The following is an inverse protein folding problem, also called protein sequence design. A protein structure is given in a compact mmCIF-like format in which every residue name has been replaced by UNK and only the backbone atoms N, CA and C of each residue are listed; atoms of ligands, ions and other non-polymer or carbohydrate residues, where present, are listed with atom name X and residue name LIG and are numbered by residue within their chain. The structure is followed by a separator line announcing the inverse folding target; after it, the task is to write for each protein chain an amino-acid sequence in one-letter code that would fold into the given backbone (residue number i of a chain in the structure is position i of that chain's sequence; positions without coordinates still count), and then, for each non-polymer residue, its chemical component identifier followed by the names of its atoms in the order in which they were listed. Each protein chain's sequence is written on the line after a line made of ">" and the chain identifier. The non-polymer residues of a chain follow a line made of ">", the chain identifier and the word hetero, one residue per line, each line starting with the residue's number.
data_IF_134193803657
#
_entry.id   IF_134193803657
#
_cell.length_a   1.000
_cell.length_b   1.000
_cell.length_c   1.000
_cell.angle_alpha   90.00
_cell.angle_beta   90.00
_cell.angle_gamma   90.00
#
_symmetry.space_group_name_H-M   'P 1'
#
loop_
_entity.id
_entity.type
_entity.pdbx_description
1 polymer ?
#
# COMPACT_ATOMS: atom_id res chain seq x y z
N UNK A 1 -69.06 -1.80 -5.42
CA UNK A 1 -67.77 -2.04 -4.48
C UNK A 1 -66.80 -2.62 -5.31
N UNK A 2 -65.71 -1.73 -5.76
CA UNK A 2 -64.17 -2.10 -6.39
C UNK A 2 -62.99 -1.29 -5.76
N UNK A 3 -62.18 -2.07 -5.22
CA UNK A 3 -61.67 -1.43 -4.24
C UNK A 3 -59.97 -1.14 -5.53
N UNK A 4 -59.91 0.13 -5.08
CA UNK A 4 -58.59 1.03 -6.21
C UNK A 4 -57.38 0.40 -5.19
N UNK A 5 -56.07 -0.29 -5.57
CA UNK A 5 -55.40 -0.25 -5.01
C UNK A 5 -53.96 0.37 -5.69
N UNK A 6 -53.55 1.23 -4.60
CA UNK A 6 -52.59 2.45 -5.38
C UNK A 6 -51.15 1.03 -5.08
N UNK A 7 -50.59 0.73 -6.20
CA UNK A 7 -49.42 0.71 -6.00
C UNK A 7 -48.60 1.75 -5.93
N UNK A 8 -48.08 1.85 -4.93
CA UNK A 8 -46.60 3.07 -4.69
C UNK A 8 -45.28 2.03 -5.35
N UNK A 9 -45.16 2.79 -6.76
CA UNK A 9 -43.74 2.31 -7.44
C UNK A 9 -43.09 3.23 -5.85
N UNK A 10 -42.39 2.25 -5.44
CA UNK A 10 -41.34 2.98 -4.05
C UNK A 10 -39.94 2.77 -5.58
N UNK A 11 -39.54 4.04 -6.69
CA UNK A 11 -38.50 4.01 -6.98
C UNK A 11 -37.15 4.46 -6.06
N UNK A 12 -36.57 2.94 -5.87
CA UNK A 12 -35.15 2.60 -5.08
C UNK A 12 -34.15 3.86 -6.09
N UNK A 13 -34.07 4.92 -5.68
CA UNK A 13 -32.70 5.61 -6.05
C UNK A 13 -31.68 4.93 -5.54
N UNK A 14 -31.17 4.19 -6.26
CA UNK A 14 -29.92 3.69 -6.22
C UNK A 14 -28.63 5.04 -6.02
N UNK A 15 -28.13 5.22 -4.97
CA UNK A 15 -27.44 5.84 -4.83
C UNK A 15 -25.92 5.86 -5.29
N UNK A 16 -25.94 5.97 -6.56
CA UNK A 16 -24.63 6.31 -7.42
C UNK A 16 -23.41 7.11 -6.25
N UNK A 17 -22.72 5.82 -4.96
CA UNK A 17 -21.63 6.32 -4.37
C UNK A 17 -20.27 6.60 -5.76
N UNK A 18 -20.06 7.62 -5.45
CA UNK A 18 -18.71 7.95 -7.00
C UNK A 18 -17.82 7.33 -6.25
N UNK A 19 -17.25 6.01 -7.02
CA UNK A 19 -16.33 5.00 -7.01
C UNK A 19 -14.99 6.13 -6.89
N UNK A 20 -14.60 6.69 -7.32
CA UNK A 20 -13.66 7.60 -7.82
C UNK A 20 -12.40 7.66 -6.51
N UNK A 21 -12.76 7.31 -5.36
CA UNK A 21 -11.70 7.18 -4.19
C UNK A 21 -10.93 5.57 -4.39
N UNK A 22 -11.22 4.92 -4.91
CA UNK A 22 -10.10 3.39 -5.38
C UNK A 22 -9.51 3.13 -6.44
N UNK A 23 -8.72 4.47 -7.33
CA UNK A 23 -8.26 4.15 -8.69
C UNK A 23 -7.06 3.86 -8.45
N UNK A 24 -6.54 3.27 -9.18
CA UNK A 24 -4.71 2.79 -8.86
C UNK A 24 -4.30 3.95 -9.59
N UNK A 25 -2.52 4.18 -8.61
CA UNK A 25 -1.83 4.85 -9.11
C UNK A 25 -0.73 4.09 -10.38
N UNK A 26 -0.32 4.85 -11.15
CA UNK A 26 0.93 4.51 -12.31
C UNK A 26 1.98 5.35 -11.67
N UNK A 27 3.02 4.93 -11.52
CA UNK A 27 4.53 5.43 -10.72
C UNK A 27 5.70 5.30 -11.43
N UNK A 28 5.96 6.13 -12.11
CA UNK A 28 7.12 6.64 -13.02
C UNK A 28 8.85 6.83 -11.96
N UNK A 29 9.80 6.02 -12.58
CA UNK A 29 10.98 6.09 -11.67
C UNK A 29 12.12 5.75 -12.88
N UNK A 30 12.85 6.97 -12.41
CA UNK A 30 14.21 6.36 -13.75
C UNK A 30 14.22 7.31 -14.65
N UNK A 31 14.73 7.51 -15.46
CA UNK A 31 14.74 8.49 -16.83
C UNK A 31 14.20 7.03 -17.89
N UNK A 32 13.56 8.03 -18.88
CA UNK A 32 12.71 7.25 -20.15
C UNK A 32 13.83 6.92 -20.92
N UNK A 33 13.86 6.01 -21.34
CA UNK A 33 14.90 5.49 -22.34
C UNK A 33 14.52 4.36 -23.09
N UNK A 34 13.28 4.39 -23.71
CA UNK A 34 12.70 3.49 -24.37
C UNK A 34 12.77 1.82 -24.63
N UNK A 35 13.25 2.00 -23.29
CA UNK A 35 13.31 0.72 -22.53
C UNK A 35 12.85 0.26 -21.42
N UNK A 36 11.51 0.52 -20.86
CA UNK A 36 10.77 1.07 -19.76
C UNK A 36 9.95 -1.15 -19.21
N UNK A 37 10.73 -1.11 -17.79
CA UNK A 37 9.63 -2.28 -17.11
C UNK A 37 8.73 -2.05 -17.08
N UNK A 38 7.10 -2.39 -17.15
CA UNK A 38 5.93 -2.23 -16.23
C UNK A 38 6.45 -3.55 -15.41
N UNK A 39 5.85 -2.70 -13.90
CA UNK A 39 5.38 -3.80 -13.16
C UNK A 39 4.27 -3.47 -12.30
N UNK A 40 3.39 -4.71 -12.32
CA UNK A 40 1.90 -4.64 -12.05
C UNK A 40 2.01 -5.81 -10.75
N UNK A 41 0.97 -4.73 -9.57
CA UNK A 41 0.69 -5.83 -8.29
C UNK A 41 -0.63 -5.48 -8.09
N UNK A 42 -1.28 -5.81 -7.24
CA UNK A 42 -2.52 -6.21 -6.93
C UNK A 42 -3.88 -6.04 -7.60
N UNK A 43 -3.76 -6.76 -8.48
CA UNK A 43 -4.81 -7.21 -9.65
C UNK A 43 -5.93 -7.86 -9.02
N UNK A 44 -5.19 -8.56 -7.83
CA UNK A 44 -6.14 -9.61 -6.85
C UNK A 44 -5.97 -8.80 -5.77
N UNK A 45 -6.69 -8.84 -4.74
CA UNK A 45 -7.15 -8.27 -3.36
C UNK A 45 -6.42 -8.93 -2.27
N UNK A 46 -6.76 -9.95 -2.16
CA UNK A 46 -6.19 -10.82 -0.86
C UNK A 46 -4.28 -11.48 -1.54
N UNK A 47 -3.95 -11.10 -2.60
CA UNK A 47 -2.51 -11.16 -2.48
C UNK A 47 -1.50 -10.39 -2.13
N UNK A 48 -1.37 -10.07 -1.28
CA UNK A 48 -0.45 -9.20 -0.58
C UNK A 48 1.11 -8.98 -0.85
N UNK A 49 1.25 -10.10 -1.32
CA UNK A 49 2.90 -10.40 -1.89
C UNK A 49 3.19 -9.27 -3.45
N UNK A 50 2.36 -9.79 -4.11
CA UNK A 50 2.55 -9.45 -5.50
C UNK A 50 2.40 -7.24 -5.03
N UNK A 51 0.95 -6.75 -4.53
CA UNK A 51 1.37 -5.43 -4.14
C UNK A 51 2.44 -4.74 -3.06
N UNK A 52 2.85 -5.65 -2.34
CA UNK A 52 3.54 -4.68 -1.66
C UNK A 52 4.89 -4.87 -2.13
N UNK A 53 5.29 -5.36 -2.95
CA UNK A 53 6.45 -5.44 -3.46
C UNK A 53 6.60 -4.47 -4.69
N UNK A 54 5.57 -4.58 -5.25
CA UNK A 54 5.28 -3.29 -5.97
C UNK A 54 5.92 -1.51 -5.60
N UNK A 55 4.89 -1.93 -4.03
CA UNK A 55 4.61 -0.62 -3.35
C UNK A 55 6.56 -0.45 -3.01
N UNK A 56 7.23 -1.82 -2.30
CA UNK A 56 8.41 -1.34 -1.97
C UNK A 56 9.39 -0.91 -3.19
N UNK A 57 9.23 -1.16 -4.46
CA UNK A 57 9.77 -0.46 -5.62
C UNK A 57 9.67 1.19 -5.55
N UNK A 58 8.35 1.72 -5.66
CA UNK A 58 7.98 2.94 -5.21
C UNK A 58 8.66 3.25 -3.88
N UNK A 59 8.94 2.57 -2.81
CA UNK A 59 9.00 3.41 -1.89
C UNK A 59 10.53 3.32 -1.64
N UNK A 60 11.54 2.35 -1.78
CA UNK A 60 12.43 1.91 -1.12
C UNK A 60 13.91 1.53 -2.24
N UNK A 61 13.12 1.84 -3.28
CA UNK A 61 14.28 1.42 -4.20
C UNK A 61 14.59 2.95 -5.09
N UNK A 62 15.60 3.60 -5.64
CA UNK A 62 16.16 4.53 -6.36
C UNK A 62 16.54 4.28 -7.56
N UNK A 63 15.83 4.14 -9.01
CA UNK A 63 16.09 3.83 -10.40
C UNK A 63 17.23 5.00 -10.61
N UNK A 64 18.52 4.22 -10.72
CA UNK A 64 19.82 5.18 -10.97
C UNK A 64 20.29 5.22 -12.35
N UNK A 65 19.43 4.33 -13.10
CA UNK A 65 19.77 3.85 -14.62
C UNK A 65 18.55 3.33 -15.20
N UNK A 66 18.00 3.44 -16.61
CA UNK A 66 16.87 3.14 -17.11
C UNK A 66 15.24 3.25 -16.40
N UNK A 67 14.21 3.18 -17.24
CA UNK A 67 12.81 3.31 -16.50
C UNK A 67 12.47 2.00 -16.27
N UNK A 68 11.89 2.24 -15.05
CA UNK A 68 10.68 1.55 -14.11
C UNK A 68 9.37 2.08 -14.01
N UNK A 69 8.35 1.81 -14.65
CA UNK A 69 6.51 1.84 -14.56
C UNK A 69 6.47 1.10 -13.13
N UNK A 70 5.65 1.29 -12.68
CA UNK A 70 5.20 0.44 -10.94
C UNK A 70 3.49 1.15 -11.09
N UNK A 71 2.71 -0.10 -10.92
CA UNK A 71 1.41 0.35 -10.66
C UNK A 71 1.08 -0.75 -9.32
N UNK A 72 1.64 -0.27 -8.22
CA UNK A 72 1.39 -0.86 -7.19
C UNK A 72 -0.15 -1.72 -6.61
N UNK A 73 -1.15 -1.19 -6.77
CA UNK A 73 -2.23 -1.13 -6.15
C UNK A 73 -3.84 -1.34 -7.60
N UNK A 74 -3.28 -2.21 -8.66
CA UNK A 74 -4.25 -2.10 -9.82
C UNK A 74 -5.91 -2.08 -9.52
N UNK A 75 -6.21 -3.37 -9.01
CA UNK A 75 -7.53 -3.47 -8.05
C UNK A 75 -7.44 -2.83 -6.70
N UNK A 76 -7.53 -1.64 -6.54
CA UNK A 76 -6.97 -1.13 -5.51
C UNK A 76 -8.33 -0.80 -4.69
N UNK A 77 -9.21 -1.10 -4.92
CA UNK A 77 -11.26 -1.47 -4.40
C UNK A 77 -11.07 -2.76 -3.69
N UNK A 78 -10.62 -4.13 -4.19
CA UNK A 78 -10.57 -4.99 -4.24
C UNK A 78 -9.60 -4.99 -3.00
N UNK A 79 -8.69 -4.77 -3.13
CA UNK A 79 -7.14 -4.59 -1.88
C UNK A 79 -8.08 -4.11 -0.64
N UNK A 80 -8.58 -3.05 -0.52
CA UNK A 80 -9.68 -2.34 0.49
C UNK A 80 -10.50 -3.29 1.05
N UNK A 81 -11.18 -4.26 0.23
CA UNK A 81 -12.30 -5.20 0.59
C UNK A 81 -11.30 -6.82 0.81
N UNK A 82 -10.16 -6.61 0.78
CA UNK A 82 -9.43 -8.07 1.04
C UNK A 82 -10.15 -9.53 0.38
N UNK A 83 -10.85 -8.81 -1.11
CA UNK A 83 -11.05 -10.07 -1.55
C UNK A 83 -10.44 -10.47 -2.92
N UNK A 84 -11.03 -11.54 -3.86
CA UNK A 84 -10.00 -11.51 -4.46
C UNK A 84 -10.21 -11.16 -5.75
N UNK A 85 -11.32 -10.87 -6.08
CA UNK A 85 -12.29 -9.84 -7.30
C UNK A 85 -13.84 -9.35 -6.96
N UNK A 86 -14.04 -8.61 -6.52
CA UNK A 86 -15.48 -8.42 -5.99
C UNK A 86 -16.57 -8.09 -6.88
N UNK A 87 -15.85 -7.53 -8.26
CA UNK A 87 -16.65 -7.47 -9.47
C UNK A 87 -16.31 -8.84 -10.58
N UNK A 88 -15.83 -10.06 -10.24
CA UNK A 88 -15.01 -10.71 -10.90
C UNK A 88 -13.63 -11.17 -11.11
N UNK A 89 -12.90 -11.89 -11.26
CA UNK A 89 -11.52 -11.99 -11.69
C UNK A 89 -11.36 -11.02 -12.95
N UNK A 90 -10.57 -10.06 -12.18
CA UNK A 90 -9.99 -8.96 -12.90
C UNK A 90 -8.88 -9.57 -13.97
N UNK A 91 -8.62 -10.45 -13.86
CA UNK A 91 -7.29 -10.96 -14.80
C UNK A 91 -7.84 -11.81 -15.71
N UNK A 92 -9.30 -11.84 -15.83
CA UNK A 92 -10.02 -12.84 -17.15
C UNK A 92 -10.45 -11.52 -17.65
N UNK A 93 -10.08 -10.18 -17.98
CA UNK A 93 -11.00 -9.20 -18.27
C UNK A 93 -10.21 -8.33 -19.68
N UNK A 94 -8.97 -8.69 -20.05
CA UNK A 94 -8.17 -8.35 -20.94
C UNK A 94 -8.22 -8.46 -22.40
N UNK A 95 -9.05 -9.75 -22.25
CA UNK A 95 -10.14 -10.04 -24.54
C UNK A 95 -10.70 -9.13 -24.38
N UNK A 96 -12.38 -9.47 -25.09
CA UNK A 96 -13.21 -8.44 -24.90
C UNK A 96 -14.15 -8.45 -23.43
N UNK A 97 -14.20 -7.15 -23.33
CA UNK A 97 -14.84 -6.35 -21.70
C UNK A 97 -16.02 -5.74 -22.56
N UNK A 98 -17.28 -5.59 -21.67
CA UNK A 98 -18.20 -5.00 -21.98
C UNK A 98 -18.58 -3.71 -21.24
N UNK A 99 -19.05 -2.40 -22.10
CA UNK A 99 -18.25 -1.57 -21.43
C UNK A 99 -19.16 -0.86 -20.39
N UNK A 100 -19.84 -1.65 -19.96
CA UNK A 100 -20.93 -1.80 -18.55
C UNK A 100 -20.23 -2.43 -17.13
N UNK A 101 -19.10 -3.29 -17.70
CA UNK A 101 -18.34 -4.34 -16.69
C UNK A 101 -17.92 -3.06 -15.71
N UNK A 102 -18.14 -2.58 -14.20
CA UNK A 102 -17.66 -1.74 -13.32
C UNK A 102 -16.09 -1.70 -13.14
N UNK A 103 -15.61 -2.34 -13.79
CA UNK A 103 -13.78 -2.26 -13.88
C UNK A 103 -13.58 -2.20 -15.36
N UNK A 104 -14.38 -1.53 -15.95
CA UNK A 104 -13.80 -1.49 -17.45
C UNK A 104 -12.97 -0.21 -17.74
N UNK A 105 -13.06 1.32 -17.24
CA UNK A 105 -12.15 1.93 -17.43
C UNK A 105 -11.22 1.99 -16.74
N UNK A 106 -10.57 1.01 -15.97
CA UNK A 106 -9.43 0.56 -15.05
C UNK A 106 -8.70 -0.38 -16.29
N UNK A 107 -9.22 -1.48 -16.50
CA UNK A 107 -8.77 -2.54 -17.94
C UNK A 107 -8.39 -1.76 -18.66
N UNK A 108 -9.44 -0.59 -19.60
CA UNK A 108 -8.61 0.12 -20.12
C UNK A 108 -7.48 0.82 -20.37
N UNK A 109 -7.50 1.61 -19.25
CA UNK A 109 -6.38 2.50 -18.73
C UNK A 109 -5.30 1.53 -18.51
N UNK A 110 -5.18 0.30 -18.10
CA UNK A 110 -3.97 -0.29 -17.95
C UNK A 110 -3.55 -0.85 -19.36
N UNK A 111 -4.16 -1.31 -19.87
CA UNK A 111 -3.89 -1.85 -21.55
C UNK A 111 -3.53 -0.38 -22.29
N UNK A 112 -3.69 0.60 -21.60
CA UNK A 112 -2.87 1.79 -22.65
C UNK A 112 -2.09 1.62 -22.29
N UNK A 113 -1.34 1.82 -20.84
CA UNK A 113 0.32 2.02 -20.51
C UNK A 113 0.75 0.21 -20.88
N UNK A 114 0.08 -0.72 -21.08
CA UNK A 114 0.76 -1.57 -21.65
C UNK A 114 1.39 -1.31 -23.06
N UNK A 115 0.92 -0.95 -24.13
CA UNK A 115 0.51 -0.75 -25.20
C UNK A 115 1.69 0.35 -26.00
N UNK A 116 2.10 1.26 -24.56
CA UNK A 116 2.94 2.43 -25.04
C UNK A 116 4.24 1.94 -25.06
N UNK A 117 4.67 2.13 -26.34
CA UNK A 117 6.13 2.57 -27.38
C UNK A 117 6.85 1.71 -26.66
N UNK A 118 7.33 2.93 -25.75
CA UNK A 118 8.37 2.89 -24.45
C UNK A 118 8.54 1.67 -23.40
N UNK A 119 7.71 1.31 -23.40
CA UNK A 119 6.97 -0.58 -22.26
C UNK A 119 7.51 -1.44 -23.65
N UNK A 120 8.79 -2.18 -22.70
CA UNK A 120 9.13 -3.49 -23.68
C UNK A 120 8.90 -4.56 -22.87
N UNK A 121 9.13 -4.59 -21.23
CA UNK A 121 8.39 -5.75 -20.45
C UNK A 121 7.51 -5.55 -19.38
N UNK A 122 6.58 -6.49 -19.21
CA UNK A 122 5.58 -6.36 -18.48
C UNK A 122 6.15 -7.42 -17.52
N UNK A 123 5.88 -7.46 -15.95
CA UNK A 123 5.47 -8.50 -15.12
C UNK A 123 4.82 -8.18 -14.54
N UNK A 124 3.63 -9.33 -13.99
CA UNK A 124 2.38 -9.33 -13.20
C UNK A 124 2.80 -10.18 -11.87
N UNK A 125 2.83 -9.35 -10.66
CA UNK A 125 3.02 -9.91 -10.12
C UNK A 125 1.69 -10.83 -8.66
N UNK A 126 1.37 -12.03 -8.59
CA UNK A 126 0.94 -12.87 -7.86
C UNK A 126 1.21 -13.50 -6.62
N UNK A 127 0.24 -13.95 -5.60
CA UNK A 127 0.02 -15.16 -4.70
C UNK A 127 -0.84 -16.19 -4.98
N UNK A 128 0.33 -17.35 -5.32
CA UNK A 128 -0.68 -18.35 -5.84
C UNK A 128 -0.48 -19.30 -4.92
N UNK A 129 -1.68 -20.56 -4.68
CA UNK A 129 -1.91 -21.63 -3.80
C UNK A 129 -0.65 -22.18 -3.73
N UNK A 130 -0.58 -23.23 -2.96
CA UNK A 130 0.65 -24.37 -2.53
C UNK A 130 2.18 -24.19 -3.75
N UNK A 131 2.72 -25.00 -3.95
CA UNK A 131 4.10 -24.63 -4.86
C UNK A 131 3.98 -25.70 -5.96
N UNK A 132 4.21 -24.57 -7.18
CA UNK A 132 4.41 -25.51 -8.96
C UNK A 132 5.37 -26.29 -8.85
N UNK A 133 5.13 -27.52 -9.14
CA UNK A 133 5.96 -28.90 -9.34
C UNK A 133 6.08 -29.18 -10.81
N UNK A 134 6.42 -29.50 -12.08
CA UNK A 134 6.20 -30.28 -13.34
C UNK A 134 5.35 -31.41 -13.16
N UNK A 135 5.69 -32.14 -11.88
CA UNK A 135 4.88 -33.32 -11.95
C UNK A 135 4.30 -32.96 -10.54
N UNK A 136 3.37 -33.81 -10.26
CA UNK A 136 2.52 -34.58 -9.45
C UNK A 136 3.11 -34.80 -8.15
N UNK A 137 3.58 -34.23 -7.02
CA UNK A 137 4.23 -35.04 -5.72
C UNK A 137 2.83 -35.65 -4.37
N UNK A 138 2.13 -34.33 -3.94
CA UNK A 138 1.25 -34.15 -3.28
C UNK A 138 0.07 -32.62 -3.61
N UNK A 139 -0.92 -33.09 -2.67
CA UNK A 139 -1.91 -32.18 -3.07
C UNK A 139 -1.50 -30.51 -2.68
N UNK A 140 -0.01 -30.20 -1.94
CA UNK A 140 0.62 -28.52 -2.06
C UNK A 140 1.65 -28.57 -2.83
N UNK A 141 2.51 -29.82 -3.04
CA UNK A 141 3.35 -29.77 -4.75
C UNK A 141 2.83 -30.49 -6.32
N UNK A 142 2.16 -29.71 -7.14
CA UNK A 142 1.49 -30.41 -7.81
C UNK A 142 1.59 -29.33 -9.33
N UNK A 143 1.68 -30.06 -10.40
CA UNK A 143 1.47 -28.77 -11.55
C UNK A 143 -0.10 -28.04 -11.04
N UNK A 144 -1.10 -28.41 -10.74
CA UNK A 144 -2.47 -27.72 -10.34
C UNK A 144 -1.90 -26.32 -9.31
N UNK A 145 -1.05 -25.92 -8.97
CA UNK A 145 -0.49 -24.93 -8.12
C UNK A 145 0.31 -23.95 -8.92
N UNK A 146 0.29 -22.49 -8.41
CA UNK A 146 0.93 -21.39 -8.99
C UNK A 146 1.82 -21.13 -7.80
N UNK A 147 1.98 -21.65 -6.91
CA UNK A 147 2.84 -20.76 -5.86
C UNK A 147 4.57 -21.16 -6.12
N UNK A 148 5.60 -19.72 -6.26
CA UNK A 148 6.95 -19.94 -6.65
C UNK A 148 6.98 -20.68 -7.98
N UNK A 149 6.49 -19.86 -8.99
CA UNK A 149 6.99 -19.75 -10.90
C UNK A 149 7.04 -18.82 -11.18
N UNK A 150 8.04 -18.66 -12.04
CA UNK A 150 7.74 -17.67 -13.59
C UNK A 150 7.02 -18.13 -14.44
N UNK A 151 6.09 -17.49 -14.34
CA UNK A 151 4.79 -17.83 -15.89
C UNK A 151 5.25 -17.35 -16.97
N UNK A 152 5.40 -17.64 -18.26
CA UNK A 152 5.06 -17.41 -19.66
C UNK A 152 4.20 -18.05 -20.04
N UNK A 153 3.50 -17.47 -21.28
CA UNK A 153 2.47 -17.93 -21.94
C UNK A 153 2.62 -18.18 -23.32
N UNK A 154 4.12 -18.34 -23.61
CA UNK A 154 4.45 -18.86 -24.78
C UNK A 154 5.88 -19.21 -24.90
N UNK A 155 7.01 -19.69 -25.69
CA UNK A 155 8.47 -20.20 -25.25
C UNK A 155 9.22 -18.61 -26.20
N UNK A 156 8.41 -17.98 -26.60
CA UNK A 156 8.77 -17.00 -27.73
C UNK A 156 7.85 -16.28 -28.19
N UNK A 157 8.21 -14.72 -28.39
CA UNK A 157 7.54 -13.83 -29.25
C UNK A 157 8.63 -13.11 -30.33
N UNK A 158 8.44 -12.39 -30.67
CA UNK A 158 8.62 -11.33 -31.71
C UNK A 158 8.77 -9.70 -31.31
N UNK A 159 9.77 -9.71 -30.24
CA UNK A 159 9.50 -8.52 -29.58
C UNK A 159 11.11 -8.40 -28.83
N UNK A 160 11.38 -7.20 -28.09
CA UNK A 160 12.47 -6.89 -27.90
C UNK A 160 12.20 -7.55 -26.02
N UNK A 161 13.62 -8.24 -25.86
CA UNK A 161 13.28 -9.49 -24.76
C UNK A 161 11.97 -10.06 -25.32
N UNK A 162 11.84 -10.63 -26.47
CA UNK A 162 11.14 -12.15 -26.67
C UNK A 162 11.36 -12.95 -26.63
N UNK A 163 12.69 -13.79 -25.72
CA UNK A 163 12.99 -15.19 -25.54
C UNK A 163 12.59 -15.67 -24.31
N UNK A 164 10.98 -15.30 -24.00
CA UNK A 164 10.29 -15.46 -22.88
C UNK A 164 10.66 -16.82 -21.52
N UNK A 165 10.91 -18.04 -22.44
CA UNK A 165 11.29 -19.23 -21.57
C UNK A 165 13.19 -19.31 -21.05
N UNK A 166 13.63 -18.37 -21.92
CA UNK A 166 14.99 -18.03 -21.77
C UNK A 166 15.39 -17.20 -20.26
N UNK A 167 14.18 -16.20 -20.65
CA UNK A 167 14.50 -14.92 -19.44
C UNK A 167 14.10 -15.50 -17.79
N UNK A 168 12.53 -16.32 -18.07
CA UNK A 168 12.17 -17.06 -17.27
C UNK A 168 13.29 -18.14 -16.37
N UNK A 169 14.06 -18.59 -17.14
CA UNK A 169 14.80 -19.87 -16.90
C UNK A 169 15.70 -19.40 -15.93
N UNK A 170 16.53 -18.23 -16.56
CA UNK A 170 17.43 -17.25 -16.18
C UNK A 170 16.93 -16.46 -14.46
N UNK A 171 15.47 -16.15 -14.57
CA UNK A 171 14.74 -15.62 -13.08
C UNK A 171 14.80 -16.79 -11.91
N UNK A 172 14.38 -17.46 -12.80
CA UNK A 172 14.09 -19.09 -11.89
C UNK A 172 15.23 -19.43 -10.91
N UNK A 173 16.49 -19.33 -12.04
CA UNK A 173 18.08 -19.59 -11.80
C UNK A 173 18.75 -19.15 -10.72
N UNK A 174 18.47 -17.48 -10.95
CA UNK A 174 18.31 -16.62 -10.31
C UNK A 174 18.04 -16.77 -8.40
N UNK A 175 16.75 -16.75 -8.52
CA UNK A 175 15.64 -16.88 -7.44
C UNK A 175 16.28 -18.18 -6.11
N UNK A 176 16.70 -19.57 -7.31
CA UNK A 176 16.55 -20.53 -6.33
C UNK A 176 18.06 -20.42 -5.72
N UNK A 177 19.02 -19.67 -6.21
CA UNK A 177 20.13 -19.41 -5.14
C UNK A 177 20.09 -18.95 -3.55
N UNK A 178 19.17 -18.31 -4.03
CA UNK A 178 18.77 -17.51 -2.71
C UNK A 178 17.22 -18.20 -1.79
N UNK A 179 17.60 -19.53 -2.14
CA UNK A 179 16.22 -20.10 -1.28
C UNK A 179 16.61 -19.73 0.23
N UNK A 180 15.28 -19.68 0.76
CA UNK A 180 14.79 -19.58 2.70
C UNK A 180 15.08 -21.15 2.56
N UNK A 181 14.35 -21.89 2.08
CA UNK A 181 14.37 -23.46 2.45
C UNK A 181 14.17 -23.78 0.95
N UNK A 182 14.78 -25.42 1.09
CA UNK A 182 14.53 -26.19 -0.73
C UNK A 182 12.93 -26.35 -1.37
N UNK A 183 12.14 -26.14 -0.19
CA UNK A 183 10.78 -26.99 -0.65
C UNK A 183 10.39 -25.14 -1.38
N UNK A 184 10.99 -24.41 -1.29
CA UNK A 184 10.37 -22.89 -1.62
C UNK A 184 10.90 -23.13 -3.37
N UNK A 185 11.65 -23.75 -3.85
CA UNK A 185 12.29 -23.89 -5.29
C UNK A 185 11.03 -23.28 -5.92
N UNK A 186 11.93 -22.75 -6.96
CA UNK A 186 11.06 -22.06 -7.93
C UNK A 186 11.19 -22.37 -9.35
N UNK A 187 10.11 -22.76 -10.13
CA UNK A 187 10.16 -23.49 -11.63
C UNK A 187 9.61 -22.27 -12.91
N UNK A 188 9.86 -22.72 -13.99
CA UNK A 188 9.21 -22.17 -15.16
C UNK A 188 7.86 -22.83 -15.01
N UNK A 189 7.05 -22.11 -15.55
CA UNK A 189 5.38 -22.37 -15.87
C UNK A 189 4.87 -21.96 -17.32
N UNK A 190 5.60 -22.56 -18.39
CA UNK A 190 4.76 -22.09 -19.12
C UNK A 190 3.07 -22.68 -19.54
N UNK A 191 2.52 -22.02 -19.58
CA UNK A 191 0.68 -22.40 -20.19
C UNK A 191 0.72 -22.63 -21.17
N UNK A 192 1.25 -22.24 -22.56
CA UNK A 192 1.09 -22.98 -23.84
C UNK A 192 -0.46 -22.08 -24.12
N UNK A 193 -0.53 -20.80 -24.00
CA UNK A 193 -1.56 -20.23 -24.42
C UNK A 193 -2.70 -20.09 -25.65
N UNK A 194 -0.70 -19.50 -26.75
CA UNK A 194 -1.47 -20.25 -28.10
C UNK A 194 -1.60 -21.37 -28.24
N UNK A 195 -1.94 -22.25 -28.06
CA UNK A 195 -1.76 -23.72 -28.18
C UNK A 195 -3.61 -23.55 -27.63
N UNK A 196 -4.32 -22.70 -27.35
CA UNK A 196 -5.15 -23.28 -26.84
C UNK A 196 -6.00 -22.85 -25.40
N UNK A 197 -5.38 -22.42 -24.44
CA UNK A 197 -5.44 -22.26 -23.13
C UNK A 197 -6.67 -20.87 -23.53
N UNK A 198 -8.02 -21.00 -23.15
CA UNK A 198 -8.99 -20.27 -23.16
C UNK A 198 -8.83 -19.45 -22.19
N UNK A 199 -8.63 -19.68 -20.76
CA UNK A 199 -8.19 -19.06 -19.85
C UNK A 199 -7.64 -17.51 -19.94
N UNK A 200 -6.19 -19.05 -20.16
CA UNK A 200 -5.19 -17.74 -20.03
C UNK A 200 -5.41 -16.63 -21.35
N UNK A 201 -5.53 -16.87 -22.51
CA UNK A 201 -6.15 -15.26 -23.35
C UNK A 201 -6.52 -14.78 -22.70
N UNK A 202 -7.47 -14.59 -21.83
CA UNK A 202 -8.25 -13.51 -21.08
C UNK A 202 -7.22 -12.96 -20.38
N UNK A 203 -5.72 -13.06 -20.34
CA UNK A 203 -5.49 -12.97 -19.39
C UNK A 203 -4.04 -11.37 -19.45
N UNK A 204 -3.67 -10.62 -18.55
CA UNK A 204 -3.05 -9.82 -18.44
C UNK A 204 -1.89 -9.82 -19.40
N UNK A 205 -0.73 -10.81 -19.19
CA UNK A 205 0.47 -11.06 -19.88
C UNK A 205 0.11 -11.59 -21.16
N UNK A 206 -0.90 -12.25 -21.52
CA UNK A 206 -1.13 -12.60 -23.08
C UNK A 206 -1.64 -11.24 -23.53
N UNK A 207 -2.52 -10.35 -23.30
CA UNK A 207 -2.49 -9.12 -23.53
C UNK A 207 -1.52 -8.52 -24.29
N UNK A 208 -0.15 -8.73 -23.26
CA UNK A 208 0.98 -7.42 -23.32
C UNK A 208 1.60 -8.28 -24.65
N UNK A 209 1.28 -9.66 -24.37
CA UNK A 209 2.17 -10.31 -25.56
C UNK A 209 1.37 -10.30 -27.10
N UNK A 210 0.41 -10.36 -27.35
CA UNK A 210 -0.85 -9.66 -28.81
C UNK A 210 -0.48 -8.69 -28.25
N UNK A 211 0.38 -7.81 -28.08
CA UNK A 211 0.87 -6.42 -28.23
C UNK A 211 2.01 -5.97 -28.87
N UNK A 212 3.34 -7.23 -28.90
CA UNK A 212 4.59 -7.22 -28.84
C UNK A 212 5.34 -6.68 -27.67
N UNK A 213 4.81 -7.26 -26.64
CA UNK A 213 5.53 -6.44 -25.40
C UNK A 213 5.84 -7.81 -24.85
N UNK A 214 7.44 -8.07 -24.12
CA UNK A 214 7.57 -9.50 -23.25
C UNK A 214 6.54 -9.26 -22.21
N UNK A 215 6.22 -10.38 -21.60
CA UNK A 215 5.55 -10.41 -20.57
C UNK A 215 5.80 -11.79 -19.59
N UNK A 216 5.63 -11.31 -18.68
CA UNK A 216 5.80 -12.49 -17.33
C UNK A 216 4.42 -12.79 -16.18
N UNK A 217 4.36 -13.83 -15.98
CA UNK A 217 3.50 -13.47 -14.42
C UNK A 217 4.39 -14.21 -13.70
N UNK A 218 4.63 -13.95 -12.15
CA UNK A 218 5.77 -13.88 -11.13
C UNK A 218 4.54 -14.30 -9.91
N UNK A 219 4.63 -15.47 -9.37
CA UNK A 219 4.01 -16.21 -8.55
C UNK A 219 4.34 -16.62 -7.48
N UNK A 220 4.54 -15.79 -6.11
CA UNK A 220 4.82 -16.36 -5.18
C UNK A 220 4.03 -17.30 -4.07
N UNK A 221 4.26 -18.69 -3.26
CA UNK A 221 3.54 -19.18 -2.97
C UNK A 221 2.26 -18.35 -1.58
N UNK A 222 1.22 -18.58 -1.50
CA UNK A 222 0.05 -18.43 -0.65
C UNK A 222 0.43 -19.13 0.95
N UNK A 223 1.58 -20.16 0.67
CA UNK A 223 1.58 -20.80 1.70
C UNK A 223 2.75 -20.18 2.56
N UNK A 224 3.33 -19.11 2.23
CA UNK A 224 4.11 -18.42 2.70
C UNK A 224 3.97 -17.11 3.36
N UNK A 225 4.91 -16.91 4.65
CA UNK A 225 4.49 -15.39 5.12
C UNK A 225 4.35 -14.07 4.26
N UNK A 226 3.95 -13.66 4.41
CA UNK A 226 3.78 -12.15 3.36
C UNK A 226 4.80 -11.34 2.77
N UNK A 227 5.58 -11.17 4.27
CA UNK A 227 7.15 -10.70 3.70
C UNK A 227 8.12 -11.88 2.86
N UNK A 228 7.84 -13.08 3.21
CA UNK A 228 8.72 -14.02 2.23
C UNK A 228 8.11 -13.88 0.80
N UNK A 229 6.88 -13.81 0.80
CA UNK A 229 6.73 -13.79 -0.76
C UNK A 229 7.05 -12.52 -1.59
N UNK A 230 7.11 -11.45 -0.34
CA UNK A 230 7.86 -10.11 -1.09
C UNK A 230 9.32 -10.50 -1.48
N UNK A 231 10.01 -10.86 -0.57
CA UNK A 231 11.48 -11.04 -0.62
C UNK A 231 11.36 -12.91 -1.79
N UNK A 232 10.91 -12.94 -2.33
CA UNK A 232 10.98 -14.21 -3.46
C UNK A 232 10.66 -13.17 -4.80
N UNK A 233 9.26 -11.96 -5.03
CA UNK A 233 9.26 -11.40 -5.97
C UNK A 233 10.45 -10.36 -6.03
N UNK A 234 10.58 -9.72 -5.02
CA UNK A 234 11.52 -8.56 -5.40
C UNK A 234 13.28 -9.39 -5.66
N UNK A 235 13.08 -10.92 -5.64
CA UNK A 235 13.98 -11.50 -6.18
C UNK A 235 14.32 -11.41 -7.99
N UNK A 236 12.92 -11.71 -7.84
CA UNK A 236 12.87 -11.91 -9.39
C UNK A 236 12.55 -10.43 -10.19
N UNK A 237 11.88 -9.48 -9.62
CA UNK A 237 12.10 -8.45 -10.06
C UNK A 237 13.47 -7.57 -10.24
N UNK A 238 14.67 -7.79 -9.28
CA UNK A 238 15.71 -7.54 -9.59
C UNK A 238 16.65 -8.31 -10.61
N UNK A 239 16.11 -9.58 -10.88
CA UNK A 239 16.52 -10.22 -11.88
C UNK A 239 16.19 -9.79 -13.16
N UNK A 240 15.05 -9.20 -13.64
CA UNK A 240 14.41 -8.76 -14.54
C UNK A 240 14.86 -6.80 -14.72
N UNK A 241 15.18 -6.30 -14.05
CA UNK A 241 15.76 -5.04 -13.96
C UNK A 241 17.43 -5.42 -14.21
N UNK A 242 18.10 -6.59 -13.78
CA UNK A 242 19.52 -6.59 -14.35
C UNK A 242 19.67 -6.88 -15.68
N UNK A 243 18.25 -7.84 -16.20
CA UNK A 243 18.42 -8.66 -17.64
C UNK A 243 17.97 -7.24 -18.96
N UNK A 244 17.55 -6.34 -18.12
CA UNK A 244 17.11 -4.56 -18.85
C UNK A 244 17.93 -3.78 -19.02
N UNK A 245 19.46 -3.99 -18.01
CA UNK A 245 20.33 -2.96 -17.74
C UNK A 245 19.67 -1.96 -17.02
N UNK A 246 18.68 -1.92 -15.96
CA UNK A 246 18.39 -1.13 -15.27
C UNK A 246 19.19 -1.14 -14.05
N UNK A 247 19.99 0.01 -13.34
CA UNK A 247 20.64 -0.14 -12.18
C UNK A 247 19.76 0.80 -11.11
N UNK A 248 20.22 0.22 -9.55
CA UNK A 248 18.84 0.78 -9.03
C UNK A 248 19.90 0.49 -7.31
N UNK A 249 19.55 1.96 -6.58
CA UNK A 249 20.13 1.33 -5.30
C UNK A 249 18.62 1.03 -4.36
N UNK A 250 18.53 0.16 -3.36
CA UNK A 250 18.08 -0.24 -2.41
C UNK A 250 18.09 0.67 -1.03
N UNK A 251 17.46 0.53 -0.23
CA UNK A 251 17.52 1.24 1.49
C UNK A 251 16.99 0.08 2.17
N UNK A 252 17.51 -1.27 1.73
CA UNK A 252 16.94 -2.11 2.88
C UNK A 252 18.10 -3.71 2.47
N UNK A 253 18.03 -4.42 3.20
CA UNK A 253 18.90 -5.64 3.18
C UNK A 253 18.02 -6.72 2.42
N UNK A 254 18.49 -7.59 1.36
CA UNK A 254 17.34 -8.51 1.13
C UNK A 254 17.63 -9.73 1.16
N UNK A 255 16.68 -9.37 2.57
CA UNK A 255 17.21 -10.80 3.76
C UNK A 255 15.15 -10.80 4.02
N UNK A 256 14.50 -11.89 4.55
CA UNK A 256 13.01 -11.76 4.85
C UNK A 256 13.13 -10.68 6.22
N UNK A 257 14.15 -10.25 7.38
CA UNK A 257 14.39 -9.64 8.42
C UNK A 257 14.12 -8.00 7.86
N UNK A 258 14.80 -7.91 6.64
CA UNK A 258 15.12 -6.41 6.10
C UNK A 258 13.75 -5.97 5.61
N UNK A 259 12.96 -7.31 4.78
CA UNK A 259 12.21 -6.78 3.85
C UNK A 259 10.57 -6.62 4.59
N UNK A 260 10.57 -7.33 5.98
CA UNK A 260 9.97 -7.71 6.81
C UNK A 260 9.58 -6.12 7.70
N UNK A 261 11.17 -5.21 7.40
CA UNK A 261 11.76 -4.31 8.12
C UNK A 261 10.64 -3.04 7.41
N UNK A 262 11.37 -3.12 5.90
CA UNK A 262 11.04 -1.98 5.26
C UNK A 262 9.50 -2.55 4.55
N UNK A 263 8.30 -3.29 4.75
CA UNK A 263 7.05 -3.35 5.08
C UNK A 263 6.55 -2.42 6.13
N UNK A 264 7.10 -2.60 7.64
CA UNK A 264 6.57 -2.16 8.66
C UNK A 264 6.89 -1.00 8.94
N UNK A 265 8.28 -0.24 8.79
CA UNK A 265 8.56 0.45 9.32
C UNK A 265 8.28 1.79 8.87
N UNK A 266 8.34 3.05 9.12
CA UNK A 266 8.43 4.35 8.56
C UNK A 266 7.28 4.73 7.60
N UNK A 267 5.85 4.05 7.84
CA UNK A 267 4.75 4.20 7.45
C UNK A 267 3.90 5.15 8.18
N UNK A 268 3.89 6.51 7.71
CA UNK A 268 2.91 7.70 7.91
C UNK A 268 1.69 8.01 7.37
N UNK A 269 0.55 8.74 7.86
CA UNK A 269 -0.23 9.24 7.12
C UNK A 269 -0.13 11.05 8.12
N UNK A 270 0.27 11.68 6.82
CA UNK A 270 -0.49 13.44 7.39
C UNK A 270 -1.76 13.77 6.74
N UNK A 271 -2.35 14.20 7.68
CA UNK A 271 -3.38 15.32 7.71
C UNK A 271 -3.83 17.03 7.55
N UNK A 272 -4.27 17.20 7.01
CA UNK A 272 -4.57 18.50 6.73
C UNK A 272 -3.22 19.51 6.86
N UNK A 273 -2.67 19.14 5.69
CA UNK A 273 -1.43 19.80 5.45
C UNK A 273 -0.14 19.46 6.13
N UNK A 274 -0.11 18.48 7.32
CA UNK A 274 0.64 18.40 7.93
C UNK A 274 0.28 18.56 9.32
N UNK A 275 -0.62 19.17 9.77
CA UNK A 275 -1.21 19.53 10.90
C UNK A 275 -0.64 18.02 12.16
N UNK A 276 -1.39 17.15 11.60
CA UNK A 276 -1.31 16.07 11.95
C UNK A 276 -0.36 15.12 10.85
N UNK A 277 0.86 14.72 12.03
CA UNK A 277 1.18 13.58 11.18
C UNK A 277 1.48 12.03 12.20
N UNK A 278 0.76 10.68 11.59
CA UNK A 278 0.59 10.22 12.47
C UNK A 278 1.42 8.93 12.03
N UNK A 279 2.53 8.55 13.30
CA UNK A 279 2.99 7.22 12.92
C UNK A 279 2.60 5.74 12.69
N UNK A 280 2.59 4.68 11.91
CA UNK A 280 1.43 3.77 11.60
C UNK A 280 2.43 2.75 12.01
N UNK A 281 3.61 2.37 12.45
CA UNK A 281 4.21 0.99 12.78
C UNK A 281 4.08 0.20 13.87
N UNK A 282 3.66 1.17 14.94
CA UNK A 282 2.81 0.57 16.07
C UNK A 282 1.37 1.08 16.69
N UNK A 283 1.36 1.66 15.84
CA UNK A 283 -0.23 2.53 16.58
C UNK A 283 -1.43 1.38 17.01
N UNK A 284 -2.11 2.05 17.68
CA UNK A 284 -3.11 1.54 18.24
C UNK A 284 -4.35 0.96 17.53
N UNK A 285 -4.72 0.08 17.78
CA UNK A 285 -5.74 -0.52 17.02
C UNK A 285 -7.58 0.78 17.20
N UNK A 286 -7.00 1.52 18.19
CA UNK A 286 -8.50 2.60 17.85
C UNK A 286 -8.34 3.59 18.60
N UNK A 287 -8.20 4.87 17.95
CA UNK A 287 -8.08 5.89 18.59
C UNK A 287 -8.86 7.00 18.79
N UNK A 288 -9.44 7.48 20.57
CA UNK A 288 -10.14 8.19 20.53
C UNK A 288 -10.46 9.58 20.37
N UNK A 289 -11.25 10.34 20.86
CA UNK A 289 -11.74 12.04 20.17
C UNK A 289 -10.22 12.18 19.23
N UNK A 290 -10.48 11.98 18.17
CA UNK A 290 -9.00 12.39 17.04
C UNK A 290 -10.03 13.53 16.36
N UNK A 291 -9.34 14.76 16.08
CA UNK A 291 -9.55 15.72 15.54
C UNK A 291 -10.02 15.58 14.10
N UNK A 292 -10.73 15.79 13.66
CA UNK A 292 -11.53 15.41 12.05
C UNK A 292 -12.40 16.86 11.96
N UNK A 293 -11.55 17.27 10.92
CA UNK A 293 -12.80 18.29 10.20
C UNK A 293 -13.89 18.04 9.29
N UNK A 294 -15.10 19.15 10.15
CA UNK A 294 -16.38 18.44 10.24
C UNK A 294 -16.52 19.02 8.58
N UNK A 295 -17.72 18.29 7.75
CA UNK A 295 -18.45 18.00 7.01
C UNK A 295 -17.34 18.44 5.18
N UNK A 296 -15.98 17.67 5.62
CA UNK A 296 -15.75 17.89 4.68
C UNK A 296 -14.62 15.99 4.85
N UNK A 297 -14.38 15.71 3.48
CA UNK A 297 -13.40 14.52 2.84
C UNK A 297 -11.98 14.86 3.76
N UNK A 298 -11.66 13.74 4.20
CA UNK A 298 -10.39 13.64 5.04
C UNK A 298 -9.59 13.97 3.67
N UNK A 299 -8.56 15.04 4.12
CA UNK A 299 -7.82 15.69 3.25
C UNK A 299 -6.13 15.07 3.55
N UNK A 300 -5.52 13.64 3.27
CA UNK A 300 -4.14 13.25 3.38
C UNK A 300 -3.36 12.67 2.35
N UNK A 301 -1.75 13.00 2.84
CA UNK A 301 -0.84 12.24 2.13
C UNK A 301 -0.11 11.26 2.86
N UNK A 302 -0.09 10.06 1.77
CA UNK A 302 0.43 8.61 2.90
C UNK A 302 1.84 8.55 2.17
N UNK A 303 2.75 7.98 3.26
CA UNK A 303 4.08 7.31 2.74
C UNK A 303 4.30 6.37 1.96
N UNK A 304 3.39 5.79 1.90
CA UNK A 304 3.03 4.53 0.76
C UNK A 304 1.88 4.79 -0.12
N UNK A 305 1.91 3.86 -1.23
CA UNK A 305 0.72 4.14 -2.10
C UNK A 305 -0.16 3.41 -1.59
N UNK A 306 0.08 2.33 -0.59
CA UNK A 306 -0.76 1.41 -0.47
C UNK A 306 -1.93 1.49 0.87
N UNK A 307 -1.13 2.86 1.40
CA UNK A 307 -1.98 3.63 2.72
C UNK A 307 -3.53 4.70 1.71
N UNK A 308 -4.88 4.17 2.89
CA UNK A 308 -5.69 4.68 2.55
C UNK A 308 -6.56 5.18 3.83
N UNK A 309 -7.54 6.10 3.64
CA UNK A 309 -8.26 6.35 4.97
C UNK A 309 -9.49 5.69 4.48
N UNK A 310 -10.68 5.23 4.95
CA UNK A 310 -12.27 4.81 4.59
C UNK A 310 -12.81 4.99 5.36
N UNK A 311 -13.55 6.11 5.22
CA UNK A 311 -14.61 6.39 6.68
C UNK A 311 -15.86 5.57 6.21
N UNK A 312 -16.43 5.35 7.25
CA UNK A 312 -18.14 4.95 7.96
C UNK A 312 -18.35 5.42 8.86
N UNK A 313 -19.47 6.39 8.70
CA UNK A 313 -20.20 7.26 10.13
C UNK A 313 -19.27 7.67 10.59
N UNK A 314 -18.98 7.92 11.76
CA UNK A 314 -17.31 8.50 12.82
C UNK A 314 -16.45 7.94 12.73
N UNK A 315 -16.33 6.61 12.34
CA UNK A 315 -15.11 5.95 12.45
C UNK A 315 -14.39 6.48 11.08
N UNK A 316 -12.58 6.47 10.84
CA UNK A 316 -11.74 6.29 9.84
C UNK A 316 -11.11 5.58 10.09
N UNK A 317 -11.06 4.19 9.15
CA UNK A 317 -10.52 3.29 9.37
C UNK A 317 -8.88 3.27 8.82
N UNK A 318 -7.85 3.47 9.04
CA UNK A 318 -6.81 3.06 7.88
C UNK A 318 -6.77 1.98 8.10
N UNK A 319 -5.95 2.04 6.27
CA UNK A 319 -5.70 0.56 5.81
C UNK A 319 -3.99 0.58 5.07
N UNK A 320 -3.29 -0.30 4.99
CA UNK A 320 -2.48 -0.63 4.71
C UNK A 320 -2.06 -1.79 3.75
N UNK A 321 -2.80 -1.37 2.26
CA UNK A 321 -3.15 -2.79 0.82
C UNK A 321 -4.43 -3.25 2.20
N UNK A 322 -4.35 -4.63 1.75
CA UNK A 322 -5.41 -5.48 2.58
C UNK A 322 -5.01 -5.69 4.10
N UNK A 323 -4.51 -4.65 5.04
CA UNK A 323 -4.23 -4.92 6.51
C UNK A 323 -4.92 -3.15 7.25
N UNK A 324 -5.56 -3.47 7.91
CA UNK A 324 -6.34 -2.51 8.98
C UNK A 324 -4.75 -2.59 10.34
N UNK A 325 -4.61 -0.89 10.08
CA UNK A 325 -4.07 -0.83 10.62
C UNK A 325 -4.27 -0.09 12.30
N UNK A 326 -5.29 1.13 12.17
CA UNK A 326 -5.87 1.94 12.85
C UNK A 326 -7.45 2.06 12.66
N UNK A 327 -8.28 2.37 13.77
CA UNK A 327 -9.81 3.18 13.15
C UNK A 327 -9.41 4.62 14.39
N UNK A 328 -9.83 5.85 14.05
CA UNK A 328 -10.10 6.77 14.43
C UNK A 328 -11.21 6.76 14.48
N UNK A 329 -11.59 7.38 15.96
CA UNK A 329 -13.30 7.43 16.35
C UNK A 329 -13.19 9.45 16.16
N UNK A 330 -14.03 10.21 15.83
CA UNK A 330 -13.97 11.28 14.87
C UNK A 330 -14.53 11.94 16.18
N UNK A 331 -13.71 13.00 16.52
CA UNK A 331 -13.92 14.24 16.95
C UNK A 331 -14.26 15.41 16.43
N UNK A 332 -15.50 15.70 15.43
CA UNK A 332 -15.70 16.81 14.68
C UNK A 332 -15.57 17.77 14.82
N UNK A 333 -14.37 19.27 14.74
CA UNK A 333 -14.39 20.54 14.88
C UNK A 333 -14.29 21.23 13.85
N UNK A 334 -14.39 22.21 14.09
CA UNK A 334 -13.67 23.33 12.98
C UNK A 334 -11.92 23.36 13.27
N UNK A 335 -11.71 23.53 11.78
CA UNK A 335 -9.83 23.43 11.94
C UNK A 335 -9.18 24.75 11.81
N UNK A 336 -8.60 25.87 12.46
CA UNK A 336 -7.63 27.05 12.43
C UNK A 336 -7.05 26.74 11.10
N UNK A 337 -6.94 27.93 10.06
CA UNK A 337 -5.94 28.16 8.77
C UNK A 337 -4.53 27.94 9.12
N UNK A 338 -4.13 28.87 10.20
CA UNK A 338 -2.87 29.28 10.47
C UNK A 338 -1.79 28.07 11.15
N UNK A 339 -0.98 28.35 11.02
CA UNK A 339 0.26 27.90 11.28
C UNK A 339 1.53 28.40 11.99
N UNK A 340 1.53 28.54 13.29
CA UNK A 340 2.57 29.06 13.32
C UNK A 340 3.48 27.50 14.20
N UNK A 341 4.75 28.09 14.47
CA UNK A 341 5.33 27.50 14.98
C UNK A 341 5.54 27.23 17.12
N UNK A 342 5.65 26.36 17.77
CA UNK A 342 4.71 26.26 18.85
C UNK A 342 6.52 25.51 19.90
N UNK A 343 6.50 26.49 20.62
CA UNK A 343 7.90 26.10 21.83
C UNK A 343 7.46 25.45 22.65
N UNK A 344 8.57 24.56 23.13
CA UNK A 344 8.93 23.60 23.80
C UNK A 344 10.23 23.33 24.41
N UNK A 345 10.31 23.13 25.68
CA UNK A 345 11.71 22.75 26.17
C UNK A 345 11.36 21.75 26.66
N UNK A 346 12.28 20.78 25.63
CA UNK A 346 12.64 19.42 26.01
C UNK A 346 13.91 19.09 26.76
N UNK A 347 14.24 18.36 27.59
CA UNK A 347 15.25 18.30 28.08
C UNK A 347 15.96 18.90 28.91
N UNK A 348 15.95 20.12 29.18
CA UNK A 348 16.05 20.95 29.03
C UNK A 348 16.84 22.06 28.14
N UNK A 349 16.66 22.20 26.51
CA UNK A 349 16.73 22.69 25.72
C UNK A 349 15.65 23.20 25.42
N UNK A 350 15.44 24.33 24.67
CA UNK A 350 14.46 25.08 24.03
C UNK A 350 14.26 24.92 22.59
N UNK A 351 13.39 24.22 22.08
CA UNK A 351 12.83 24.00 20.33
C UNK A 351 11.92 24.85 20.28
N UNK A 352 11.78 25.43 18.74
CA UNK A 352 10.54 25.53 17.98
C UNK A 352 10.15 24.33 17.37
N UNK A 353 9.06 24.16 17.46
CA UNK A 353 8.27 22.73 16.89
C UNK A 353 7.14 23.29 15.83
N UNK A 354 7.17 22.37 14.63
CA UNK A 354 5.81 22.98 14.16
C UNK A 354 4.56 21.59 13.88
N UNK A 355 3.83 21.56 14.02
CA UNK A 355 2.29 20.79 14.01
C UNK A 355 3.10 19.70 12.71
N UNK A 356 2.39 18.81 13.14
CA UNK A 356 3.11 17.60 12.41
C UNK A 356 4.32 16.91 12.84
N UNK A 357 5.50 17.66 14.35
CA UNK A 357 6.24 17.39 14.12
C UNK A 357 6.26 16.12 15.83
N UNK A 358 7.19 15.08 15.29
CA UNK A 358 7.37 14.41 16.71
C UNK A 358 8.50 14.80 17.16
N UNK A 359 8.86 15.07 18.47
CA UNK A 359 9.33 15.31 19.34
C UNK A 359 10.25 14.06 20.18
N UNK A 360 11.23 13.95 19.97
CA UNK A 360 12.06 13.12 20.86
C UNK A 360 12.32 13.44 22.37
N UNK A 361 11.94 12.60 23.27
CA UNK A 361 12.28 13.22 24.73
C UNK A 361 12.72 11.81 25.68
N UNK A 362 14.02 12.33 26.37
CA UNK A 362 14.24 11.66 26.87
C UNK A 362 13.82 11.13 28.63
N UNK A 363 13.87 12.45 29.13
CA UNK A 363 13.50 12.30 30.69
C UNK A 363 12.03 13.45 30.42
N UNK A 364 12.11 14.29 30.20
CA UNK A 364 10.57 15.68 30.26
C UNK A 364 10.55 16.76 29.35
N UNK A 365 9.38 17.17 29.03
CA UNK A 365 9.25 18.27 27.95
C UNK A 365 8.18 19.21 29.23
N UNK A 366 8.88 20.15 28.67
CA UNK A 366 7.33 21.30 28.89
C UNK A 366 6.89 21.82 27.75
N UNK A 367 5.67 22.52 27.66
CA UNK A 367 4.77 23.44 26.57
C UNK A 367 4.86 24.74 27.11
N UNK A 368 5.60 25.55 26.03
CA UNK A 368 5.74 26.83 26.91
C UNK A 368 4.07 27.48 26.60
N UNK A 369 4.01 28.36 27.68
CA UNK A 369 2.59 29.13 27.29
C UNK A 369 2.29 30.36 26.34
N UNK A 370 1.75 29.90 25.29
CA UNK A 370 1.38 31.07 24.02
C UNK A 370 0.18 31.25 24.07
N UNK A 371 -0.53 32.90 24.71
CA UNK A 371 -1.63 33.34 25.10
C UNK A 371 -2.82 33.17 23.41
N UNK A 372 -2.63 32.64 22.66
CA UNK A 372 -3.04 32.42 21.23
C UNK A 372 -3.74 30.85 21.38
N UNK A 373 -3.36 29.91 22.27
CA UNK A 373 -3.65 28.59 21.99
C UNK A 373 -4.18 28.10 23.78
N UNK A 374 -5.49 26.84 23.57
CA UNK A 374 -4.91 26.21 24.52
C UNK A 374 -4.64 24.94 24.56
N UNK A 375 -3.97 24.41 25.37
CA UNK A 375 -3.18 22.94 24.94
C UNK A 375 -3.47 22.19 25.80
N UNK A 376 -4.03 20.96 25.10
CA UNK A 376 -4.25 19.64 25.90
C UNK A 376 -3.36 18.50 25.39
N UNK A 377 -2.53 18.08 26.51
CA UNK A 377 -1.74 16.87 27.00
C UNK A 377 -2.54 15.79 27.16
N UNK A 378 -3.07 14.97 25.91
CA UNK A 378 -3.87 14.01 26.06
C UNK A 378 -3.28 12.88 26.83
N UNK A 379 -4.23 12.51 27.94
CA UNK A 379 -3.66 11.60 29.00
C UNK A 379 -3.06 12.44 30.51
N UNK A 380 -2.76 13.38 30.65
CA UNK A 380 -2.37 14.24 30.98
C UNK A 380 -3.20 14.89 32.11
N UNK A 381 -3.12 15.07 33.55
CA UNK A 381 -4.38 16.09 33.88
C UNK A 381 -3.88 16.83 35.39
N UNK A 382 -3.89 17.87 35.25
CA UNK A 382 -3.50 18.64 36.69
C UNK A 382 -4.80 19.30 37.47
N UNK A 383 -4.30 19.94 38.74
CA UNK A 383 -5.69 20.36 39.52
C UNK A 383 -6.09 22.01 38.97
N UNK A 384 -4.67 22.53 38.80
CA UNK A 384 -5.23 24.03 37.86
C UNK A 384 -5.77 23.42 36.56
N UNK A 385 -5.98 22.75 36.08
CA UNK A 385 -6.40 22.19 34.45
C UNK A 385 -5.39 23.36 33.31
N UNK A 386 -4.53 24.00 33.73
CA UNK A 386 -3.19 24.44 33.09
C UNK A 386 -2.01 23.26 33.01
N UNK A 387 -1.98 23.02 31.49
CA UNK A 387 -0.65 21.80 31.29
C UNK A 387 0.34 22.59 30.24
N UNK A 388 0.32 24.36 30.36
CA UNK A 388 1.62 25.01 29.86
C UNK A 388 2.90 25.37 30.87
N UNK A 389 4.04 25.60 30.28
CA UNK A 389 4.92 25.64 31.34
C UNK A 389 5.36 24.90 33.03
N UNK A 390 4.87 23.46 32.80
CA UNK A 390 4.72 22.76 33.89
C UNK A 390 6.18 21.39 32.73
N UNK A 391 6.87 20.93 34.31
CA UNK A 391 7.59 19.53 33.21
C UNK A 391 7.21 18.81 33.33
N UNK A 392 6.95 18.19 32.24
CA UNK A 392 5.46 16.48 32.32
C UNK A 392 6.87 15.37 32.00
N UNK A 393 6.83 14.39 32.61
CA UNK A 393 7.44 13.08 32.46
C UNK A 393 6.69 12.36 32.25
N UNK A 394 7.14 11.04 31.55
CA UNK A 394 6.57 9.91 30.83
C UNK A 394 5.57 9.53 32.27
N UNK A 395 5.81 8.81 33.08
CA UNK A 395 4.62 8.50 34.36
C UNK A 395 3.77 9.42 34.79
N UNK A 396 3.65 10.55 34.38
CA UNK A 396 2.67 11.41 34.89
C UNK A 396 1.41 11.41 33.49
N UNK A 397 1.94 10.89 32.22
CA UNK A 397 0.87 10.62 30.89
C UNK A 397 0.18 9.28 31.29
N UNK A 398 -0.92 8.97 31.65
CA UNK A 398 -1.71 7.56 31.58
C UNK A 398 -1.33 7.29 30.28
N UNK A 399 -1.11 5.63 30.46
CA UNK A 399 -0.62 4.54 29.08
C UNK A 399 -1.32 4.87 27.70
N UNK A 400 -2.60 4.82 28.71
CA UNK A 400 -3.81 4.25 28.08
C UNK A 400 -4.17 4.93 26.83
N UNK A 401 -3.63 6.52 27.06
CA UNK A 401 -3.82 7.67 25.82
C UNK A 401 -2.49 7.64 24.95
N UNK A 402 -1.82 6.75 25.02
CA UNK A 402 -0.66 7.19 23.63
C UNK A 402 -1.37 6.50 22.89
N UNK A 403 -0.74 7.02 21.46
CA UNK A 403 -1.10 6.35 20.36
C UNK A 403 -0.30 5.12 19.75
N UNK A 404 0.36 4.45 20.13
CA UNK A 404 1.55 3.39 20.41
C UNK A 404 1.02 2.50 20.90
N UNK A 405 1.26 1.11 20.47
CA UNK A 405 1.06 0.09 21.34
C UNK A 405 1.64 -0.09 22.63
N UNK A 406 2.94 1.01 22.55
CA UNK A 406 4.30 0.40 23.58
C UNK A 406 4.04 1.41 24.89
N UNK A 407 3.42 2.73 24.49
CA UNK A 407 3.17 3.59 25.71
C UNK A 407 4.21 4.59 25.58
N UNK A 408 4.50 4.79 24.30
CA UNK A 408 5.64 6.00 24.32
C UNK A 408 5.46 7.33 23.37
N UNK A 409 4.14 6.98 23.05
CA UNK A 409 3.98 8.57 21.59
C UNK A 409 2.46 8.90 22.06
N UNK A 410 2.57 10.10 22.57
CA UNK A 410 1.48 11.00 22.98
C UNK A 410 1.19 12.03 22.26
N UNK A 411 -0.06 12.84 22.28
CA UNK A 411 -0.42 13.76 21.80
C UNK A 411 -0.58 14.92 22.40
N UNK A 412 0.02 16.20 22.14
CA UNK A 412 -0.20 17.23 22.48
C UNK A 412 -0.94 18.44 21.19
N UNK A 413 -2.13 19.02 21.56
CA UNK A 413 -3.12 19.51 20.64
C UNK A 413 -3.44 20.93 21.08
N UNK A 414 -3.38 21.14 20.21
CA UNK A 414 -3.32 23.10 20.69
C UNK A 414 -4.81 23.67 19.48
N UNK A 415 -5.24 24.07 20.69
CA UNK A 415 -6.76 24.96 20.00
C UNK A 415 -6.88 26.59 20.17
N UNK A 416 -7.18 27.25 19.11
CA UNK A 416 -7.64 28.65 19.45
C UNK A 416 -8.57 28.77 19.14
N UNK A 417 -9.66 29.45 20.07
CA UNK A 417 -10.91 29.34 20.50
C UNK A 417 -11.33 27.83 20.50
N UNK A 418 -12.13 27.42 20.26
CA UNK A 418 -12.72 26.15 19.73
C UNK A 418 -12.72 25.46 18.13
N UNK A 419 -11.42 25.94 17.70
CA UNK A 419 -11.00 25.45 16.69
C UNK A 419 -9.14 24.60 16.42
N UNK A 420 -9.62 23.62 16.26
CA UNK A 420 -8.53 22.62 16.37
C UNK A 420 -6.95 23.45 15.30
N UNK A 421 -5.88 23.73 15.69
CA UNK A 421 -4.76 24.79 15.17
C UNK A 421 -4.07 23.24 15.36
N UNK A 422 -3.51 22.38 15.61
CA UNK A 422 -2.79 21.00 15.46
C UNK A 422 -1.99 20.27 16.19
N UNK A 423 -1.42 19.27 16.10
CA UNK A 423 -1.25 18.74 16.99
C UNK A 423 0.77 18.44 16.84
N UNK A 424 1.38 18.15 18.00
CA UNK A 424 2.87 17.49 18.06
C UNK A 424 2.53 16.43 19.07
N UNK A 425 2.84 15.35 17.96
CA UNK A 425 3.54 14.09 19.25
C UNK A 425 4.73 14.35 19.88
N UNK A 426 4.77 13.71 21.24
CA UNK A 426 5.37 13.53 22.46
C UNK A 426 6.09 12.07 22.23
N UNK A 427 7.35 11.75 21.99
CA UNK A 427 7.87 10.05 21.58
C UNK A 427 8.79 9.78 22.86
N UNK A 428 8.65 9.52 23.67
CA UNK A 428 9.66 9.35 24.89
C UNK A 428 10.69 7.88 24.66
N UNK A 429 12.18 8.23 24.61
CA UNK A 429 12.78 6.88 24.20
C UNK A 429 12.53 5.57 25.16
N UNK A 430 12.61 4.76 25.12
CA UNK A 430 12.34 3.62 26.34
C UNK A 430 13.50 3.14 26.81
#
# INVERSE_FOLDING_TARGET
>A
MLKLFSLLFLVSTALFSSTKSYDFNLIKKGIDDNNTLLVIGGIQGDEPGGFLSASLLVTHYEITKGSVWIVPNLNFYSIIKRSRGPFGDMNRKFAELSCNDPEYDIVQRIKGYIKEDNVKLVVNLHDGSGFYRPQYIDKLHSPYRWGQCSIVDQEKIDAKYGNLKEISEQVVNYVNKYLMKDEHKYHVHNTRTNEGDEEMAKTLTYFAINNSKAAFGNEASKSLSTHQRVYYHLLALEKYMQIMGIEYKRKFNMNSKGVYAAINNDIYISMYDNKIKLPLSKIRNYLRYFPIKKDQEVKFRASNPLLTIVQKDNEYTIQYGNRRLSRLKADYMEHDEYRPEVEFLVDGIEKDVKFGDIVEVEENFLVRNDNAYRVNVIGFTTNSKKETDMKIKKNQIAKKFSIDKSGDIYRVEYYKEDKFAGMVLIKFKS
#
